data_IF_968277658311
#
_entry.id   IF_968277658311
#
_cell.length_a   1.000
_cell.length_b   1.000
_cell.length_c   1.000
_cell.angle_alpha   90.00
_cell.angle_beta   90.00
_cell.angle_gamma   90.00
#
_symmetry.space_group_name_H-M   'P 1'
#
loop_
_entity.id
_entity.type
_entity.pdbx_description
1 polymer ?
#
# COMPACT_ATOMS: atom_id res chain seq x y z
N UNK A 1 -2.51 -14.73 9.88
CA UNK A 1 -1.23 -13.44 10.59
C UNK A 1 -0.21 -14.66 9.81
N UNK A 2 1.24 -14.61 9.27
CA UNK A 2 2.29 -15.12 9.19
C UNK A 2 3.04 -14.87 10.14
N UNK A 3 3.68 -15.72 10.87
CA UNK A 3 4.67 -15.55 12.06
C UNK A 3 6.39 -15.63 11.12
N UNK A 4 7.11 -14.92 11.39
CA UNK A 4 8.28 -14.80 10.84
C UNK A 4 9.92 -15.60 12.16
N UNK A 5 10.57 -16.16 11.76
CA UNK A 5 11.71 -15.71 12.91
C UNK A 5 13.04 -15.91 12.52
N UNK A 6 13.78 -15.17 13.55
CA UNK A 6 14.92 -15.06 13.08
C UNK A 6 15.68 -16.32 12.74
N UNK A 7 16.68 -16.02 11.65
CA UNK A 7 17.04 -17.24 10.75
C UNK A 7 18.76 -17.71 11.70
N UNK A 8 19.20 -17.30 12.77
CA UNK A 8 20.23 -17.17 13.51
C UNK A 8 19.58 -17.87 14.66
N UNK A 9 18.97 -17.07 15.74
CA UNK A 9 18.53 -17.73 17.10
C UNK A 9 17.37 -17.83 17.26
N UNK A 10 16.48 -18.04 16.04
CA UNK A 10 15.07 -18.71 16.06
C UNK A 10 13.62 -17.64 16.56
N UNK A 11 13.99 -16.66 17.28
CA UNK A 11 13.37 -15.35 18.12
C UNK A 11 12.26 -15.38 17.24
N UNK A 12 10.86 -14.72 17.78
CA UNK A 12 10.16 -14.20 16.56
C UNK A 12 10.60 -12.90 16.05
N UNK A 13 10.24 -12.65 14.94
CA UNK A 13 10.39 -11.38 14.39
C UNK A 13 8.60 -10.63 13.23
N UNK A 14 8.92 -9.46 13.93
CA UNK A 14 7.86 -8.75 12.67
C UNK A 14 8.59 -8.54 11.64
N UNK A 15 6.87 -8.46 10.98
CA UNK A 15 7.40 -8.23 9.11
C UNK A 15 8.59 -7.21 8.88
N UNK A 16 8.21 -5.93 9.51
CA UNK A 16 9.17 -4.83 9.02
C UNK A 16 10.77 -4.89 9.86
N UNK A 17 10.94 -5.92 10.73
CA UNK A 17 12.35 -6.33 11.63
C UNK A 17 13.95 -5.87 10.73
N UNK A 18 13.97 -4.80 11.04
CA UNK A 18 15.58 -4.57 10.65
C UNK A 18 16.55 -5.54 11.18
N UNK A 19 16.63 -5.31 12.33
CA UNK A 19 17.41 -6.13 13.06
C UNK A 19 16.94 -7.61 14.41
N UNK A 20 17.03 -8.41 14.26
CA UNK A 20 16.45 -9.15 15.29
C UNK A 20 17.04 -8.50 16.60
N UNK A 21 15.90 -7.73 17.37
CA UNK A 21 15.67 -7.94 18.99
C UNK A 21 16.63 -8.74 19.92
N UNK A 22 16.70 -9.85 19.42
CA UNK A 22 17.16 -10.89 20.21
C UNK A 22 18.96 -11.13 20.29
N UNK A 23 18.95 -11.36 18.59
CA UNK A 23 20.59 -11.42 18.70
C UNK A 23 21.19 -10.32 18.21
N UNK A 24 20.50 -8.92 17.83
CA UNK A 24 21.13 -8.27 17.28
C UNK A 24 21.82 -8.19 15.74
N UNK A 25 21.27 -9.41 14.76
CA UNK A 25 22.08 -9.61 13.55
C UNK A 25 20.91 -8.72 12.96
N UNK A 26 21.72 -8.26 12.06
CA UNK A 26 21.41 -7.60 10.99
C UNK A 26 20.36 -8.27 9.71
N UNK A 27 19.40 -7.54 9.73
CA UNK A 27 18.34 -8.48 8.54
C UNK A 27 18.06 -8.22 7.42
N UNK A 28 17.65 -8.57 6.00
CA UNK A 28 16.97 -8.60 5.24
C UNK A 28 15.78 -8.99 4.38
N UNK A 29 14.19 -8.73 4.24
CA UNK A 29 13.47 -9.57 3.94
C UNK A 29 13.69 -9.76 2.25
N UNK A 30 13.44 -10.93 2.14
CA UNK A 30 13.75 -11.66 0.84
C UNK A 30 12.26 -11.97 0.21
N UNK A 31 11.57 -11.18 -0.88
CA UNK A 31 10.05 -11.12 -1.16
C UNK A 31 9.88 -12.31 -2.24
N UNK A 32 10.92 -13.18 -2.52
CA UNK A 32 10.40 -14.04 -2.78
C UNK A 32 10.02 -15.80 -2.23
N UNK A 33 11.09 -15.47 -1.42
CA UNK A 33 11.26 -16.53 -0.47
C UNK A 33 9.83 -16.17 0.83
N UNK A 34 9.62 -15.36 0.70
CA UNK A 34 8.73 -14.70 2.48
C UNK A 34 9.52 -14.73 3.56
N UNK A 35 10.72 -14.96 3.63
CA UNK A 35 11.57 -15.18 4.64
C UNK A 35 12.80 -14.00 5.15
N UNK A 36 13.09 -13.96 6.38
CA UNK A 36 14.17 -13.45 6.47
C UNK A 36 15.41 -13.59 6.33
N UNK A 37 16.96 -13.23 5.90
CA UNK A 37 18.32 -13.69 5.61
C UNK A 37 19.09 -12.46 6.77
N UNK A 38 20.24 -13.44 7.40
CA UNK A 38 21.15 -12.31 7.95
C UNK A 38 21.44 -11.08 6.16
N UNK A 39 21.80 -9.87 6.62
CA UNK A 39 22.12 -9.06 5.77
C UNK A 39 23.45 -9.08 5.01
N UNK A 40 24.43 -9.72 5.99
CA UNK A 40 25.66 -9.84 5.53
C UNK A 40 26.08 -10.46 4.33
N UNK A 41 25.05 -11.35 3.80
CA UNK A 41 25.30 -12.31 2.57
C UNK A 41 24.38 -11.60 1.75
N UNK A 42 23.61 -10.73 1.98
CA UNK A 42 22.64 -10.09 0.96
C UNK A 42 23.03 -8.21 0.33
N UNK A 43 22.05 -7.80 -0.62
CA UNK A 43 22.26 -6.16 -0.71
C UNK A 43 20.79 -5.67 0.26
N UNK A 44 21.46 -5.31 1.20
CA UNK A 44 20.16 -3.65 1.29
C UNK A 44 19.37 -2.72 0.77
N UNK A 45 18.55 -2.40 0.76
CA UNK A 45 17.59 -1.58 0.14
C UNK A 45 18.35 -0.26 0.42
N UNK A 46 18.33 0.75 -0.63
CA UNK A 46 19.27 2.12 -0.34
C UNK A 46 18.37 2.96 0.19
N UNK A 47 17.14 2.77 0.29
CA UNK A 47 16.69 3.70 1.62
C UNK A 47 16.48 2.77 3.12
N UNK A 48 17.27 1.95 3.47
CA UNK A 48 17.81 1.57 4.53
C UNK A 48 18.38 2.83 5.63
N UNK A 49 18.78 3.25 4.68
CA UNK A 49 19.53 4.10 5.92
C UNK A 49 19.03 5.97 6.02
N UNK A 50 17.49 6.03 5.32
CA UNK A 50 16.71 6.75 5.62
C UNK A 50 15.58 6.54 6.30
N UNK A 51 14.85 5.13 5.87
CA UNK A 51 13.83 5.00 6.66
C UNK A 51 13.72 3.51 6.85
N UNK A 52 14.79 3.20 7.42
CA UNK A 52 15.14 1.79 7.61
C UNK A 52 14.59 0.47 7.19
N UNK A 53 14.07 0.33 5.68
CA UNK A 53 13.67 -0.30 4.73
C UNK A 53 14.50 -1.64 4.75
N UNK A 54 13.32 -2.84 5.38
CA UNK A 54 14.11 -4.37 5.87
C UNK A 54 14.09 -4.66 4.63
N UNK A 55 13.86 -4.31 3.36
CA UNK A 55 13.63 -5.00 2.30
C UNK A 55 15.44 -5.80 1.51
N UNK A 56 15.40 -6.62 0.64
CA UNK A 56 16.32 -7.26 0.15
C UNK A 56 16.42 -5.99 -1.18
N UNK A 57 17.37 -5.61 -1.51
CA UNK A 57 18.15 -5.25 -3.03
C UNK A 57 18.13 -6.39 -4.01
N UNK A 58 17.65 -5.63 -5.36
CA UNK A 58 18.65 -6.94 -6.07
C UNK A 58 20.02 -6.59 -6.57
N UNK A 59 20.89 -5.59 -5.99
CA UNK A 59 22.22 -5.76 -6.22
C UNK A 59 22.62 -4.35 -5.01
N UNK A 60 23.84 -4.05 -5.24
CA UNK A 60 24.52 -3.23 -3.82
C UNK A 60 23.70 -1.63 -4.67
N UNK A 61 23.80 -0.86 -3.38
CA UNK A 61 23.08 0.50 -3.80
C UNK A 61 21.64 0.38 -5.16
N UNK A 62 20.75 -0.58 -4.72
CA UNK A 62 19.50 -0.76 -5.63
C UNK A 62 18.35 -0.76 -4.57
N UNK A 63 17.43 0.22 -4.99
CA UNK A 63 15.88 0.26 -3.86
C UNK A 63 15.52 -1.87 -4.21
N UNK A 64 14.61 -1.92 -3.39
CA UNK A 64 14.22 -3.04 -3.36
C UNK A 64 12.54 -2.48 -4.25
N UNK A 65 12.07 -3.99 -4.28
CA UNK A 65 11.10 -4.28 -4.99
C UNK A 65 10.00 -3.52 -4.74
N UNK A 66 9.73 -3.09 -3.27
CA UNK A 66 8.38 -2.63 -3.17
C UNK A 66 8.73 -0.47 -2.60
N UNK A 67 10.09 -0.39 -2.65
CA UNK A 67 10.44 1.32 -2.46
C UNK A 67 10.62 1.23 -3.98
N UNK A 68 11.27 0.86 -5.02
CA UNK A 68 11.27 1.34 -6.60
C UNK A 68 9.55 1.13 -7.05
N UNK A 69 8.34 0.96 -6.55
CA UNK A 69 7.47 1.47 -6.74
C UNK A 69 6.86 2.75 -6.68
N UNK A 70 8.02 3.70 -5.70
CA UNK A 70 7.73 5.17 -5.11
C UNK A 70 8.98 5.76 -5.84
N UNK A 71 8.00 6.34 -6.91
CA UNK A 71 8.58 7.15 -8.30
C UNK A 71 9.12 8.65 -7.20
N UNK A 72 8.41 9.28 -6.62
CA UNK A 72 8.79 10.88 -5.84
C UNK A 72 8.38 10.67 -4.83
N UNK A 73 9.40 11.21 -3.44
CA UNK A 73 9.53 10.58 -2.55
C UNK A 73 9.90 12.15 -1.46
N UNK A 74 9.50 12.42 -0.31
CA UNK A 74 9.90 13.85 0.32
C UNK A 74 11.47 14.28 0.63
N UNK A 75 11.67 15.04 0.28
CA UNK A 75 12.72 15.67 0.52
C UNK A 75 13.99 15.29 2.10
N UNK A 76 15.24 14.98 1.89
CA UNK A 76 16.02 14.37 3.19
C UNK A 76 16.13 15.45 4.29
N UNK A 77 15.97 16.98 4.22
CA UNK A 77 15.94 17.79 4.78
C UNK A 77 14.59 18.06 5.68
N UNK A 78 13.73 17.25 5.59
CA UNK A 78 12.38 17.65 6.24
C UNK A 78 11.61 16.19 7.02
N UNK A 79 12.54 15.96 8.05
CA UNK A 79 12.66 14.63 9.05
C UNK A 79 11.15 14.14 10.00
N UNK A 80 10.09 15.12 9.58
CA UNK A 80 8.97 14.93 9.53
C UNK A 80 8.15 13.83 8.63
N UNK A 81 8.47 14.81 7.24
CA UNK A 81 7.65 14.18 6.10
C UNK A 81 8.58 12.45 6.14
N UNK A 82 9.96 12.48 6.30
CA UNK A 82 10.70 11.13 5.97
C UNK A 82 10.14 10.59 7.16
N UNK A 83 9.29 10.65 8.36
CA UNK A 83 9.20 9.58 9.44
C UNK A 83 7.31 9.10 9.02
N UNK A 84 6.93 9.70 8.47
CA UNK A 84 5.97 9.79 7.40
C UNK A 84 5.36 8.81 6.04
N UNK A 85 6.72 9.01 5.12
CA UNK A 85 6.88 8.14 4.03
C UNK A 85 7.32 6.86 4.73
N UNK A 86 8.42 6.85 5.52
CA UNK A 86 8.91 5.60 6.08
C UNK A 86 7.41 4.46 6.52
N UNK A 87 6.72 5.18 7.56
CA UNK A 87 5.31 4.79 7.77
C UNK A 87 4.24 3.91 6.43
N UNK A 88 4.81 5.04 5.30
CA UNK A 88 3.59 4.80 4.40
C UNK A 88 4.64 3.50 3.44
N UNK A 89 5.68 3.58 3.44
CA UNK A 89 6.41 2.45 3.23
C UNK A 89 6.59 1.41 3.30
N UNK A 90 6.30 1.17 4.71
CA UNK A 90 5.79 -0.23 5.96
C UNK A 90 4.50 -0.77 4.89
N UNK A 91 3.42 0.11 4.81
CA UNK A 91 2.09 -0.58 4.55
C UNK A 91 2.25 -0.71 2.84
N UNK A 92 3.10 0.28 2.10
CA UNK A 92 3.46 -0.26 0.83
C UNK A 92 3.79 -2.18 0.57
N UNK A 93 4.70 -2.40 1.70
CA UNK A 93 5.44 -3.72 1.65
C UNK A 93 4.19 -5.11 1.99
N UNK A 94 3.15 -4.04 2.88
CA UNK A 94 2.26 -5.56 3.37
C UNK A 94 1.15 -5.36 2.14
N UNK A 95 1.21 -4.39 1.34
CA UNK A 95 0.31 -4.80 0.27
C UNK A 95 0.82 -5.44 -1.01
N UNK A 96 1.96 -4.95 -1.23
CA UNK A 96 2.87 -6.18 -2.16
C UNK A 96 3.12 -7.44 -1.49
N UNK A 97 3.21 -7.41 -0.37
CA UNK A 97 3.67 -9.10 -0.16
C UNK A 97 1.62 -9.94 0.11
N UNK A 98 0.59 -9.37 0.40
CA UNK A 98 -0.75 -9.47 0.06
C UNK A 98 -1.12 -10.01 -1.11
N UNK A 99 -0.61 -8.63 -2.41
CA UNK A 99 -0.77 -9.04 -4.04
C UNK A 99 -0.19 -10.74 -4.29
N UNK A 100 1.14 -10.46 -3.86
CA UNK A 100 2.20 -11.80 -4.28
C UNK A 100 1.44 -12.69 -3.84
N UNK A 101 0.52 -13.44 -2.57
CA UNK A 101 -0.07 -14.25 -2.33
C UNK A 101 -1.26 -14.30 -3.39
N UNK A 102 -1.93 -13.88 -3.50
CA UNK A 102 -2.88 -13.79 -4.79
C UNK A 102 -2.44 -14.01 -5.95
N UNK A 103 -1.05 -13.52 -6.16
CA UNK A 103 -0.03 -13.92 -7.60
C UNK A 103 -0.34 -12.31 -8.38
N UNK A 104 -0.96 -11.72 -8.00
CA UNK A 104 -0.82 -10.33 -8.59
C UNK A 104 0.32 -9.61 -8.07
N UNK A 105 1.56 -9.90 -9.14
CA UNK A 105 2.65 -9.02 -8.71
C UNK A 105 3.02 -7.85 -9.51
N UNK A 106 3.20 -6.86 -8.16
CA UNK A 106 3.12 -5.46 -8.54
C UNK A 106 4.61 -5.56 -9.34
N UNK A 107 4.60 -4.10 -9.94
CA UNK A 107 6.11 -4.06 -11.28
C UNK A 107 5.87 -2.42 -11.34
N UNK A 108 7.21 -1.81 -10.81
CA UNK A 108 7.14 -0.53 -10.89
C UNK A 108 7.24 -0.34 -12.37
N UNK A 109 6.96 0.98 -12.67
CA UNK A 109 6.76 2.41 -14.11
C UNK A 109 7.91 2.49 -13.85
N UNK A 110 8.28 2.28 -15.57
CA UNK A 110 9.46 2.72 -16.10
C UNK A 110 9.31 4.05 -17.21
N UNK A 111 8.05 3.37 -18.04
CA UNK A 111 7.58 4.43 -19.13
C UNK A 111 6.36 4.68 -19.03
N UNK A 112 5.58 5.82 -19.28
CA UNK A 112 3.82 6.36 -18.80
C UNK A 112 3.31 4.99 -20.05
N UNK A 113 2.15 4.78 -19.36
CA UNK A 113 1.70 3.57 -20.24
C UNK A 113 2.32 2.41 -20.32
N UNK A 114 3.24 1.89 -19.38
CA UNK A 114 3.80 0.34 -19.52
C UNK A 114 3.19 -0.62 -19.03
N UNK A 115 2.29 0.15 -18.22
CA UNK A 115 1.91 -0.80 -17.43
C UNK A 115 1.92 -1.24 -16.08
N UNK A 116 2.94 -0.45 -15.34
CA UNK A 116 3.88 -0.40 -13.94
C UNK A 116 2.65 0.63 -13.38
N UNK A 117 3.22 0.42 -12.20
CA UNK A 117 2.88 0.94 -10.74
C UNK A 117 3.50 2.07 -10.71
N UNK A 118 3.41 3.39 -10.65
CA UNK A 118 4.65 4.37 -9.62
C UNK A 118 3.50 5.10 -8.68
N UNK A 119 4.14 5.31 -7.93
CA UNK A 119 3.52 5.79 -6.01
C UNK A 119 4.63 7.31 -6.02
N UNK A 120 3.35 8.28 -6.34
CA UNK A 120 4.22 9.75 -6.08
C UNK A 120 3.60 10.07 -4.16
N UNK A 121 5.18 9.79 -3.41
CA UNK A 121 4.71 10.37 -2.10
C UNK A 121 5.41 11.55 -2.01
N UNK A 122 3.85 12.47 -1.74
CA UNK A 122 3.95 13.98 -1.94
C UNK A 122 3.80 14.46 -0.49
N UNK A 123 4.36 15.33 0.08
CA UNK A 123 4.04 16.01 1.87
C UNK A 123 3.63 17.44 1.52
N UNK A 124 3.11 17.93 2.15
CA UNK A 124 2.53 19.55 2.16
C UNK A 124 1.89 19.64 3.63
N UNK A 125 3.12 20.80 3.71
CA UNK A 125 2.97 21.26 5.71
C UNK A 125 1.45 21.98 5.67
N UNK A 126 0.26 22.37 4.74
CA UNK A 126 -0.78 22.33 4.77
C UNK A 126 -1.59 21.55 4.51
N UNK A 127 -1.52 20.54 4.05
CA UNK A 127 -1.80 19.12 3.65
C UNK A 127 -2.79 19.22 2.19
N UNK A 128 -2.21 20.39 1.64
CA UNK A 128 -2.81 20.12 0.19
C UNK A 128 -1.94 19.50 -1.00
N UNK A 129 -2.75 18.08 -0.81
CA UNK A 129 -2.39 16.99 -1.41
C UNK A 129 -3.56 16.29 -2.15
N UNK A 130 -3.61 16.75 -3.81
CA UNK A 130 -4.29 15.83 -4.16
C UNK A 130 -4.37 14.51 -4.46
N UNK A 131 -4.97 13.43 -3.70
CA UNK A 131 -4.74 12.39 -3.35
C UNK A 131 -5.42 11.34 -4.90
N UNK A 132 -4.96 10.25 -4.94
CA UNK A 132 -5.49 9.73 -5.93
C UNK A 132 -4.79 9.02 -6.67
N UNK A 133 -5.80 7.79 -8.22
CA UNK A 133 -4.97 7.09 -8.87
C UNK A 133 -5.26 7.61 -10.57
N UNK A 134 -4.26 7.82 -11.47
CA UNK A 134 -4.29 8.22 -12.91
C UNK A 134 -3.11 7.41 -13.28
N UNK A 135 -3.86 7.00 -14.18
CA UNK A 135 -2.54 6.19 -15.32
C UNK A 135 -1.45 5.62 -14.82
N UNK A 136 -1.76 4.64 -13.95
CA UNK A 136 -0.76 3.73 -13.27
C UNK A 136 -0.29 4.55 -12.07
N UNK A 137 -0.21 5.98 -11.66
CA UNK A 137 -0.06 6.62 -10.98
C UNK A 137 -0.64 6.92 -9.71
N UNK A 138 -0.53 6.58 -8.70
CA UNK A 138 -1.08 6.49 -7.20
C UNK A 138 -0.63 7.88 -6.62
N UNK A 139 -1.12 9.17 -6.11
CA UNK A 139 -0.52 10.01 -5.48
C UNK A 139 -0.69 9.74 -4.14
N UNK A 140 0.25 9.90 -2.92
CA UNK A 140 -0.47 9.97 -1.73
C UNK A 140 -0.11 11.31 -1.05
N UNK A 141 -0.59 11.20 0.56
CA UNK A 141 0.02 12.59 1.22
C UNK A 141 0.96 11.68 2.09
N UNK A 142 2.10 11.65 2.13
CA UNK A 142 2.56 11.49 3.80
C UNK A 142 1.96 11.32 4.77
N UNK A 143 1.29 12.93 4.89
CA UNK A 143 1.11 12.92 6.08
C UNK A 143 -0.21 12.31 6.67
N UNK A 144 -0.83 11.65 5.97
CA UNK A 144 -2.00 10.43 6.20
C UNK A 144 -1.18 9.06 6.70
N UNK A 145 -0.14 9.31 6.71
CA UNK A 145 0.11 8.28 7.93
C UNK A 145 0.33 8.47 9.62
N UNK A 146 0.19 10.08 9.50
CA UNK A 146 0.06 10.32 11.20
C UNK A 146 -1.00 9.71 11.74
N UNK A 147 -1.04 9.71 12.65
CA UNK A 147 -1.73 8.77 13.61
C UNK A 147 -3.20 9.91 14.05
N UNK A 148 -2.32 11.49 14.56
CA UNK A 148 -3.40 12.46 15.15
C UNK A 148 -4.01 13.18 13.70
N UNK A 149 -3.48 13.14 12.40
CA UNK A 149 -4.19 14.10 11.51
C UNK A 149 -5.33 12.99 11.06
N UNK A 150 -4.74 11.74 10.83
CA UNK A 150 -5.74 10.47 10.43
C UNK A 150 -7.20 10.56 11.36
N UNK A 151 -7.07 10.68 12.77
CA UNK A 151 -7.78 10.80 13.99
C UNK A 151 -8.79 12.31 13.51
N UNK A 152 -8.27 13.54 12.87
CA UNK A 152 -9.24 14.59 12.45
C UNK A 152 -9.77 14.01 10.97
N UNK A 153 -8.91 13.59 10.59
CA UNK A 153 -10.08 13.05 9.44
C UNK A 153 -10.90 11.90 9.24
N UNK A 154 -10.60 11.20 10.59
CA UNK A 154 -12.06 10.32 10.83
C UNK A 154 -12.93 10.71 11.24
N UNK A 155 -12.73 11.87 11.97
CA UNK A 155 -14.32 12.97 12.46
C UNK A 155 -14.77 13.80 11.32
N UNK A 156 -13.71 14.24 10.50
CA UNK A 156 -14.56 15.05 9.62
C UNK A 156 -15.57 14.16 8.31
N UNK A 157 -14.78 12.96 8.24
CA UNK A 157 -15.30 11.92 7.11
C UNK A 157 -16.42 10.92 7.66
N UNK A 158 -16.47 10.86 8.99
CA UNK A 158 -17.35 9.58 9.19
C UNK A 158 -16.69 8.47 8.92
N UNK A 159 -15.38 8.40 8.92
CA UNK A 159 -14.66 6.84 8.31
C UNK A 159 -13.66 6.26 9.38
N UNK A 160 -14.62 5.07 9.82
CA UNK A 160 -13.81 4.88 11.02
C UNK A 160 -12.61 3.86 10.60
N UNK A 161 -12.30 3.70 9.64
CA UNK A 161 -10.93 2.32 9.36
C UNK A 161 -10.23 3.20 7.83
N UNK A 162 -10.13 4.43 7.64
CA UNK A 162 -9.13 4.98 7.25
C UNK A 162 -7.58 4.65 7.47
N UNK A 163 -7.11 4.03 7.22
CA UNK A 163 -5.82 3.86 7.57
C UNK A 163 -4.87 3.87 6.21
N UNK A 164 -3.16 4.59 6.47
CA UNK A 164 -2.45 4.24 5.23
C UNK A 164 -2.31 3.12 4.66
N UNK A 165 -2.76 1.65 5.11
CA UNK A 165 -2.77 0.32 4.28
C UNK A 165 -3.72 0.07 3.52
N UNK A 166 -5.18 0.67 4.33
CA UNK A 166 -6.89 0.86 3.22
C UNK A 166 -6.50 1.51 2.47
N UNK A 167 -5.83 2.98 2.83
CA UNK A 167 -5.88 4.03 1.20
C UNK A 167 -5.00 3.23 0.35
N UNK A 168 -4.08 2.74 0.73
CA UNK A 168 -3.18 2.22 -0.40
C UNK A 168 -3.76 0.93 -0.83
N UNK A 169 -4.61 0.28 -0.68
CA UNK A 169 -5.46 -0.94 -0.83
C UNK A 169 -6.12 -0.48 -1.86
N UNK A 170 -7.34 0.54 -1.37
CA UNK A 170 -8.35 1.45 -2.28
C UNK A 170 -7.81 1.89 -3.72
N UNK A 171 -6.72 2.16 -3.44
CA UNK A 171 -5.88 3.23 -4.44
C UNK A 171 -5.31 2.42 -5.75
N UNK A 172 -4.69 0.84 -4.97
CA UNK A 172 -3.85 0.01 -5.51
C UNK A 172 -5.57 -1.04 -6.94
N UNK A 173 -6.48 -0.94 -6.03
CA UNK A 173 -7.70 -1.27 -6.49
C UNK A 173 -8.36 -0.82 -7.62
N UNK A 174 -7.82 0.60 -8.10
CA UNK A 174 -8.10 1.30 -9.27
C UNK A 174 -7.09 1.06 -9.92
N UNK A 175 -5.93 0.95 -9.66
CA UNK A 175 -4.57 0.28 -10.75
C UNK A 175 -5.15 -1.06 -11.21
N UNK A 176 -5.56 -2.20 -10.37
CA UNK A 176 -6.08 -3.18 -10.95
C UNK A 176 -6.87 -3.34 -11.72
N UNK A 177 -7.99 -2.69 -10.97
CA UNK A 177 -9.10 -2.44 -11.91
C UNK A 177 -9.39 -2.51 -13.02
N UNK A 178 -8.81 -1.51 -14.48
CA UNK A 178 -8.65 -2.16 -15.76
C UNK A 178 -7.81 -3.03 -16.36
N UNK A 179 -7.07 -3.34 -15.58
CA UNK A 179 -6.31 -4.69 -15.80
C UNK A 179 -6.82 -5.71 -15.69
N UNK A 180 -7.74 -5.94 -14.81
CA UNK A 180 -8.36 -7.44 -14.37
C UNK A 180 -10.25 -7.38 -14.71
N UNK A 181 -10.80 -6.54 -15.20
CA UNK A 181 -12.49 -6.41 -14.87
C UNK A 181 -12.38 -6.57 -16.51
N UNK A 182 -11.33 -5.90 -17.52
CA UNK A 182 -11.75 -5.84 -19.20
C UNK A 182 -12.61 -4.95 -19.69
N UNK A 183 -12.64 -3.49 -18.67
CA UNK A 183 -13.93 -2.74 -19.00
C UNK A 183 -13.86 -2.31 -20.28
N UNK A 184 -12.94 -2.03 -21.10
CA UNK A 184 -12.94 -1.40 -22.74
C UNK A 184 -13.53 -2.73 -23.53
N UNK A 185 -13.85 -3.99 -22.90
CA UNK A 185 -14.57 -4.95 -23.95
C UNK A 185 -15.88 -5.78 -24.01
N UNK A 186 -16.74 -5.19 -22.47
CA UNK A 186 -17.61 -5.05 -21.92
C UNK A 186 -17.55 -6.99 -21.69
N UNK A 187 -16.65 -7.18 -20.63
CA UNK A 187 -16.67 -8.60 -20.31
C UNK A 187 -17.20 -9.06 -19.58
N UNK A 188 -17.27 -10.83 -19.24
CA UNK A 188 -18.11 -11.82 -18.92
C UNK A 188 -17.55 -11.41 -17.04
N UNK A 189 -16.41 -10.80 -17.04
CA UNK A 189 -15.59 -10.32 -15.68
C UNK A 189 -16.76 -9.57 -14.91
N UNK A 190 -17.07 -8.23 -16.02
CA UNK A 190 -17.62 -6.92 -15.34
C UNK A 190 -19.09 -7.48 -14.69
N UNK A 191 -19.86 -8.40 -15.81
CA UNK A 191 -21.05 -9.00 -15.24
C UNK A 191 -20.76 -9.75 -14.09
N UNK A 192 -19.92 -10.47 -14.12
CA UNK A 192 -19.88 -11.47 -12.52
C UNK A 192 -19.09 -10.27 -11.49
N UNK A 193 -18.56 -8.91 -11.57
CA UNK A 193 -18.72 -7.96 -10.52
C UNK A 193 -19.72 -7.59 -9.99
N UNK A 194 -20.62 -7.50 -11.08
CA UNK A 194 -22.14 -6.75 -10.88
C UNK A 194 -23.39 -7.82 -10.01
N UNK A 195 -22.71 -9.09 -10.51
CA UNK A 195 -23.91 -10.07 -9.41
C UNK A 195 -22.76 -9.91 -8.11
N UNK A 196 -22.03 -9.69 -7.39
CA UNK A 196 -21.55 -9.97 -6.48
C UNK A 196 -21.60 -8.74 -5.58
N UNK A 197 -20.71 -7.56 -6.62
CA UNK A 197 -20.98 -5.98 -5.87
C UNK A 197 -21.82 -5.09 -6.19
N UNK A 198 -22.82 -5.15 -7.20
CA UNK A 198 -23.79 -4.29 -7.29
C UNK A 198 -23.77 -3.50 -8.99
N UNK A 199 -24.46 -2.83 -9.10
CA UNK A 199 -24.08 -2.16 -10.74
C UNK A 199 -22.76 -0.94 -10.23
N UNK A 200 -22.39 -0.78 -11.26
CA UNK A 200 -21.06 0.45 -10.84
C UNK A 200 -21.18 0.88 -11.69
N UNK A 201 -22.57 1.04 -12.88
CA UNK A 201 -22.79 2.45 -13.47
C UNK A 201 -23.56 3.39 -12.57
N UNK A 202 -24.06 3.03 -11.50
CA UNK A 202 -24.73 4.07 -10.61
C UNK A 202 -24.38 4.85 -10.37
N UNK A 203 -24.36 6.40 -10.89
CA UNK A 203 -24.06 7.57 -10.39
C UNK A 203 -23.65 7.34 -8.53
N UNK A 204 -22.46 7.91 -8.47
CA UNK A 204 -21.33 7.90 -7.21
C UNK A 204 -22.30 8.55 -6.19
N UNK A 205 -22.19 10.00 -6.52
CA UNK A 205 -22.94 10.69 -5.66
C UNK A 205 -24.28 10.47 -5.51
N UNK A 206 -25.39 10.17 -6.73
CA UNK A 206 -26.57 9.66 -6.30
C UNK A 206 -26.80 8.31 -5.30
N UNK A 207 -25.73 7.68 -4.92
CA UNK A 207 -25.11 6.80 -4.53
C UNK A 207 -25.13 6.87 -2.78
N UNK A 208 -24.38 8.38 -2.21
CA UNK A 208 -23.93 8.72 -1.67
C UNK A 208 -25.38 9.14 -0.84
N UNK A 209 -25.93 10.19 -1.65
CA UNK A 209 -27.27 10.94 -1.03
C UNK A 209 -28.16 9.89 -0.60
N UNK A 210 -28.30 8.95 -1.55
CA UNK A 210 -29.11 7.96 -1.13
C UNK A 210 -29.07 7.17 0.41
N UNK A 211 -27.36 7.11 0.77
CA UNK A 211 -27.30 6.73 1.68
C UNK A 211 -26.96 6.99 3.11
N UNK A 212 -26.97 8.68 2.59
CA UNK A 212 -27.55 9.63 3.77
C UNK A 212 -29.08 10.08 4.28
N UNK A 213 -29.88 9.45 3.04
CA UNK A 213 -31.17 9.89 3.28
C UNK A 213 -32.01 8.80 3.85
N UNK A 214 -31.30 7.58 3.58
CA UNK A 214 -32.54 6.12 3.57
C UNK A 214 -31.69 4.88 4.53
N UNK A 215 -30.62 5.36 5.03
CA UNK A 215 -29.45 4.56 5.63
C UNK A 215 -29.15 2.92 4.65
N UNK A 216 -28.43 2.05 4.70
CA UNK A 216 -27.96 0.92 4.21
C UNK A 216 -29.31 -0.15 4.39
N UNK A 217 -29.22 -0.44 3.23
CA UNK A 217 -30.49 -1.39 2.65
C UNK A 217 -30.26 -2.43 4.00
N UNK A 218 -31.91 -3.19 3.80
CA UNK A 218 -31.74 -4.23 4.86
C UNK A 218 -31.17 -5.52 4.10
N UNK A 219 -30.65 -6.22 5.84
CA UNK A 219 -29.78 -7.42 5.80
C UNK A 219 -28.36 -6.61 5.29
N UNK A 220 -28.10 -5.17 5.48
CA UNK A 220 -26.32 -4.97 4.69
C UNK A 220 -25.31 -5.90 6.27
N UNK A 221 -25.65 -5.45 7.33
CA UNK A 221 -24.72 -6.09 7.88
C UNK A 221 -23.95 -7.81 7.74
N UNK A 222 -25.35 -8.74 7.28
CA UNK A 222 -25.18 -9.89 7.12
C UNK A 222 -24.16 -10.76 5.73
N UNK A 223 -24.40 -9.10 4.74
CA UNK A 223 -23.39 -9.31 3.28
C UNK A 223 -22.30 -8.47 3.04
N UNK A 224 -22.05 -7.37 3.78
CA UNK A 224 -21.56 -6.37 3.66
C UNK A 224 -20.27 -5.96 4.89
N UNK A 225 -19.02 -6.01 4.14
CA UNK A 225 -18.17 -5.05 5.75
C UNK A 225 -18.17 -4.07 5.51
N UNK A 226 -19.05 -2.82 6.95
CA UNK A 226 -18.59 -1.90 7.21
C UNK A 226 -17.92 -1.43 8.21
#
# INVERSE_FOLDING_TARGET
>A
MQRFSCPVCSAELFFDAAVCGSCGTDLVFERDGRRFAPAAARHRCRNRSVIGCPWEAPQADALCAACALTRTRPPDGHAEAIEHWAMAERATRHVVVELDRLGLRLRPQVAAGDGGLAIDMRWSDDGSVTIGHADGVITLDAGEADDVRRAELQQELDEPYRTMLGHLRHEIGHYWWPLLSGVDQGSFQLDRCREVFGDERIDYQGAIDRHYAAGPPGGWRDRYVS
#
